data_IF_772624865483
#
_entry.id   IF_772624865483
#
_cell.length_a   1.000
_cell.length_b   1.000
_cell.length_c   1.000
_cell.angle_alpha   90.00
_cell.angle_beta   90.00
_cell.angle_gamma   90.00
#
_symmetry.space_group_name_H-M   'P 1'
#
loop_
_entity.id
_entity.type
_entity.pdbx_description
1 polymer ?
#
# COMPACT_ATOMS: atom_id res chain seq x y z
N UNK A 1 -17.25 -21.86 -30.09
CA UNK A 1 -17.10 -21.73 -28.86
C UNK A 1 -15.88 -20.82 -28.44
N UNK A 2 -15.00 -20.89 -29.56
CA UNK A 2 -13.34 -20.39 -29.19
C UNK A 2 -13.60 -18.68 -29.01
N UNK A 3 -14.85 -18.22 -29.83
CA UNK A 3 -14.56 -16.88 -29.91
C UNK A 3 -15.70 -16.25 -28.47
N UNK A 4 -16.09 -16.93 -27.93
CA UNK A 4 -16.89 -16.03 -26.70
C UNK A 4 -15.66 -16.36 -25.36
N UNK A 5 -14.60 -17.28 -25.48
CA UNK A 5 -13.99 -17.42 -24.33
C UNK A 5 -12.40 -16.11 -24.25
N UNK A 6 -12.46 -15.83 -25.38
CA UNK A 6 -11.63 -14.25 -25.32
C UNK A 6 -12.47 -13.26 -25.45
N UNK A 7 -13.44 -13.19 -25.86
CA UNK A 7 -13.99 -12.04 -25.19
C UNK A 7 -14.52 -11.91 -23.88
N UNK A 8 -14.53 -12.88 -22.62
CA UNK A 8 -14.62 -12.83 -20.99
C UNK A 8 -13.33 -12.75 -20.78
N UNK A 9 -11.98 -13.14 -21.36
CA UNK A 9 -10.69 -12.73 -20.89
C UNK A 9 -10.32 -11.17 -21.14
N UNK A 10 -10.91 -10.69 -22.38
CA UNK A 10 -9.99 -9.13 -22.24
C UNK A 10 -11.33 -8.40 -21.13
N UNK A 11 -12.31 -8.86 -21.16
CA UNK A 11 -13.33 -7.93 -20.18
C UNK A 11 -12.61 -8.13 -18.77
N UNK A 12 -11.72 -9.25 -18.55
CA UNK A 12 -11.70 -9.27 -17.27
C UNK A 12 -10.09 -8.81 -16.76
N UNK A 13 -9.40 -8.92 -17.75
CA UNK A 13 -8.38 -7.65 -17.81
C UNK A 13 -8.56 -6.34 -18.38
N UNK A 14 -9.26 -5.90 -18.47
CA UNK A 14 -9.57 -4.17 -18.64
C UNK A 14 -9.09 -3.60 -17.48
N UNK A 15 -8.23 -2.69 -17.29
CA UNK A 15 -7.96 -1.80 -16.92
C UNK A 15 -9.04 -1.17 -16.26
N UNK A 16 -9.19 -0.70 -14.97
CA UNK A 16 -10.28 0.00 -14.24
C UNK A 16 -9.73 1.32 -14.36
N UNK A 17 -10.36 2.12 -15.36
CA UNK A 17 -10.40 3.74 -15.27
C UNK A 17 -11.65 4.00 -13.97
N UNK A 18 -10.30 4.64 -13.12
CA UNK A 18 -11.35 5.31 -12.22
C UNK A 18 -12.06 6.51 -12.79
N UNK A 19 -13.15 6.57 -13.15
CA UNK A 19 -14.11 7.92 -13.73
C UNK A 19 -13.81 9.23 -12.68
N UNK A 20 -13.46 8.89 -11.37
CA UNK A 20 -12.90 9.56 -10.66
C UNK A 20 -11.51 10.33 -11.06
N UNK A 21 -10.70 11.67 -10.79
CA UNK A 21 -9.71 12.26 -11.35
C UNK A 21 -9.41 11.65 -9.43
N UNK A 22 -8.04 11.59 -9.38
CA UNK A 22 -8.07 11.53 -7.83
C UNK A 22 -8.32 12.77 -7.53
N UNK A 23 -8.92 11.99 -5.99
CA UNK A 23 -10.26 12.74 -5.18
C UNK A 23 -9.51 14.31 -5.24
N UNK A 24 -9.77 15.43 -6.91
CA UNK A 24 -9.26 17.07 -6.12
C UNK A 24 -10.21 17.43 -4.88
N UNK A 25 -9.38 17.89 -4.09
CA UNK A 25 -9.38 18.13 -2.29
C UNK A 25 -11.04 17.74 -2.00
N UNK A 26 -11.36 16.85 -0.88
CA UNK A 26 -12.80 16.33 -0.92
C UNK A 26 -13.02 18.10 -0.01
N UNK A 27 -13.26 18.93 -0.22
CA UNK A 27 -14.17 19.58 0.53
C UNK A 27 -15.14 18.82 0.98
N UNK A 28 -15.66 18.71 2.34
CA UNK A 28 -16.62 18.36 2.78
C UNK A 28 -17.73 18.93 2.17
N UNK A 29 -18.39 18.26 1.08
CA UNK A 29 -20.27 18.92 0.75
C UNK A 29 -20.80 19.49 1.76
N UNK A 30 -20.54 21.17 1.92
CA UNK A 30 -21.89 22.28 2.50
C UNK A 30 -22.85 21.87 2.91
N UNK A 31 -23.26 20.85 1.66
CA UNK A 31 -24.74 20.24 2.22
C UNK A 31 -25.05 18.67 1.95
N UNK A 32 -23.92 17.66 2.62
CA UNK A 32 -23.97 16.58 2.99
C UNK A 32 -24.25 16.89 4.77
N UNK A 33 -25.12 16.03 5.28
CA UNK A 33 -25.73 16.02 6.65
C UNK A 33 -24.39 15.09 7.01
N UNK A 34 -23.73 15.72 8.26
CA UNK A 34 -22.60 15.72 8.89
C UNK A 34 -23.34 13.79 9.96
N UNK A 35 -22.32 12.79 8.77
CA UNK A 35 -23.04 11.82 9.65
C UNK A 35 -22.15 11.59 10.98
N UNK A 36 -23.24 10.65 11.67
CA UNK A 36 -22.70 11.07 13.23
C UNK A 36 -21.69 9.33 13.52
N UNK A 37 -20.82 10.11 14.53
CA UNK A 37 -19.23 9.81 15.02
C UNK A 37 -19.66 9.36 16.12
N UNK A 38 -19.04 8.46 16.73
CA UNK A 38 -18.66 7.27 15.59
C UNK A 38 -19.35 6.54 15.42
N UNK A 39 -18.97 5.82 13.71
CA UNK A 39 -19.88 5.09 13.24
C UNK A 39 -20.14 3.76 13.61
N UNK A 40 -21.29 3.41 13.56
CA UNK A 40 -21.84 1.99 13.61
C UNK A 40 -21.19 0.91 12.58
N UNK A 41 -19.75 -0.03 12.23
CA UNK A 41 -19.42 -1.02 11.53
C UNK A 41 -20.44 -1.86 11.79
N UNK A 42 -21.35 -2.03 11.09
CA UNK A 42 -22.09 -3.63 10.97
C UNK A 42 -21.49 -4.06 9.60
N UNK A 43 -21.35 -5.42 9.96
CA UNK A 43 -21.23 -6.74 8.42
C UNK A 43 -22.22 -7.79 8.48
N UNK A 44 -22.70 -7.27 7.19
CA UNK A 44 -23.74 -8.20 6.78
C UNK A 44 -23.33 -9.36 6.18
N UNK A 45 -22.12 -9.74 5.36
CA UNK A 45 -21.67 -10.56 5.44
C UNK A 45 -19.85 -10.58 4.55
N UNK A 46 -19.41 -11.53 4.73
CA UNK A 46 -17.65 -11.85 3.98
C UNK A 46 -17.81 -12.64 3.20
N UNK A 47 -17.36 -12.41 1.91
CA UNK A 47 -16.99 -13.37 0.83
C UNK A 47 -15.92 -13.52 0.21
N UNK A 48 -15.18 -14.94 0.70
CA UNK A 48 -14.25 -14.96 0.24
C UNK A 48 -13.70 -15.13 -1.73
N UNK A 49 -13.49 -14.10 -2.32
CA UNK A 49 -13.38 -13.93 -3.47
C UNK A 49 -12.51 -15.34 -4.43
N UNK A 50 -11.39 -14.97 -4.03
CA UNK A 50 -10.15 -15.77 -4.47
C UNK A 50 -8.85 -15.29 -4.31
N UNK A 51 -7.77 -15.76 -5.08
CA UNK A 51 -6.47 -15.15 -4.86
C UNK A 51 -6.45 -14.45 -6.59
N UNK A 52 -5.30 -13.67 -6.07
CA UNK A 52 -5.24 -12.62 -6.75
C UNK A 52 -3.68 -12.87 -7.83
N UNK A 53 -4.22 -12.96 -9.26
CA UNK A 53 -3.02 -13.09 -9.85
C UNK A 53 -2.74 -11.99 -10.86
N UNK A 54 -1.71 -12.28 -11.77
CA UNK A 54 -1.48 -11.31 -13.10
C UNK A 54 -1.84 -11.88 -14.05
N UNK A 55 -2.45 -11.37 -14.98
CA UNK A 55 -3.05 -11.69 -16.83
C UNK A 55 -1.96 -11.99 -17.30
N UNK A 56 -0.90 -11.21 -16.97
CA UNK A 56 0.48 -10.97 -18.28
C UNK A 56 1.74 -11.55 -18.06
N UNK A 57 1.60 -12.40 -16.61
CA UNK A 57 2.86 -13.17 -15.87
C UNK A 57 2.63 -13.99 -15.50
N UNK A 58 3.19 -14.96 -14.75
CA UNK A 58 3.32 -15.97 -13.83
C UNK A 58 4.52 -15.62 -13.07
N UNK A 59 3.80 -14.96 -11.95
CA UNK A 59 4.83 -14.54 -10.66
C UNK A 59 3.93 -14.60 -8.98
N UNK A 60 4.61 -15.40 -7.97
CA UNK A 60 3.90 -15.09 -6.54
C UNK A 60 4.58 -13.62 -5.84
N UNK A 61 3.60 -13.25 -5.08
CA UNK A 61 3.63 -11.93 -4.44
C UNK A 61 3.42 -11.75 -3.19
N UNK A 62 3.80 -11.14 -2.23
CA UNK A 62 3.49 -10.37 -1.24
C UNK A 62 2.88 -8.96 -0.96
N UNK A 63 2.31 -8.45 -0.10
CA UNK A 63 1.44 -6.82 -0.02
C UNK A 63 0.74 -6.95 -0.95
N UNK A 64 0.67 -6.04 -1.85
CA UNK A 64 -0.45 -5.25 -2.76
C UNK A 64 -1.08 -3.70 -2.31
N UNK A 65 -0.68 -3.04 -1.93
CA UNK A 65 -0.48 -1.77 -1.46
C UNK A 65 -1.60 -0.79 -2.72
N UNK A 66 -2.41 -0.49 -2.65
CA UNK A 66 -2.77 0.26 -3.56
C UNK A 66 -2.89 1.96 -3.82
N UNK A 67 -2.83 2.62 -4.76
CA UNK A 67 -2.61 4.04 -5.16
C UNK A 67 -2.70 4.43 -6.74
N UNK A 68 -3.75 5.46 -6.40
CA UNK A 68 -4.34 5.77 -7.71
C UNK A 68 -3.23 7.35 -8.41
N UNK A 69 -3.01 6.92 -9.42
CA UNK A 69 -2.65 8.18 -10.49
C UNK A 69 -3.42 8.17 -11.36
N UNK A 70 -3.70 9.20 -11.67
CA UNK A 70 -4.95 10.27 -12.83
C UNK A 70 -6.16 8.84 -12.96
N UNK A 71 -6.68 8.47 -13.72
CA UNK A 71 -7.69 7.32 -13.44
C UNK A 71 -7.05 5.65 -13.47
N UNK A 72 -5.51 5.49 -12.76
CA UNK A 72 -5.33 4.73 -12.88
C UNK A 72 -4.72 4.12 -11.35
N UNK A 73 -5.23 3.01 -10.81
CA UNK A 73 -4.48 2.64 -10.00
C UNK A 73 -3.80 1.49 -9.86
N UNK A 74 -2.49 1.96 -9.64
CA UNK A 74 -1.25 1.08 -9.40
C UNK A 74 -1.30 0.45 -8.21
N UNK A 75 -1.30 -0.87 -8.00
CA UNK A 75 -0.64 -1.64 -7.00
C UNK A 75 0.64 -2.28 -7.18
N UNK A 76 1.19 -1.91 -5.82
CA UNK A 76 2.80 -2.45 -5.57
C UNK A 76 2.71 -3.35 -4.67
N UNK A 77 3.59 -4.29 -5.23
CA UNK A 77 4.39 -5.43 -3.98
C UNK A 77 5.48 -5.30 -3.35
N UNK A 78 5.75 -6.05 -2.65
CA UNK A 78 7.13 -6.63 -1.76
C UNK A 78 7.92 -8.02 -2.94
N UNK A 79 8.63 -8.82 -2.28
CA UNK A 79 8.96 -10.32 -2.86
C UNK A 79 8.16 -10.73 -3.78
N UNK A 80 8.72 -10.27 -5.20
CA UNK A 80 8.12 -11.19 -6.55
C UNK A 80 8.79 -12.20 -6.98
N UNK A 81 8.38 -13.31 -6.67
CA UNK A 81 8.97 -14.49 -7.24
C UNK A 81 8.51 -15.12 -8.65
N UNK A 82 9.39 -15.17 -9.17
CA UNK A 82 9.15 -15.96 -10.94
C UNK A 82 8.71 -17.47 -11.16
N UNK A 83 7.87 -17.25 -11.70
CA UNK A 83 7.47 -18.71 -11.84
C UNK A 83 7.03 -18.60 -13.49
N UNK A 84 6.65 -20.23 -13.75
CA UNK A 84 5.92 -21.05 -14.70
C UNK A 84 4.34 -20.71 -14.93
N UNK A 85 3.90 -21.69 -16.13
CA UNK A 85 2.08 -21.22 -16.23
C UNK A 85 1.37 -22.46 -15.33
N UNK A 86 2.22 -23.38 -14.83
CA UNK A 86 2.08 -24.37 -13.68
C UNK A 86 2.26 -24.16 -12.25
N UNK A 87 2.74 -22.68 -11.79
CA UNK A 87 3.04 -22.41 -10.75
C UNK A 87 4.38 -23.23 -10.25
N UNK A 88 5.48 -23.53 -10.48
CA UNK A 88 6.35 -24.65 -10.21
C UNK A 88 6.92 -23.85 -9.20
N UNK A 89 7.69 -25.02 -8.44
CA UNK A 89 8.15 -24.61 -7.33
C UNK A 89 9.89 -24.77 -7.67
N UNK A 90 10.10 -24.41 -9.17
CA UNK A 90 11.03 -24.11 -9.83
C UNK A 90 11.90 -23.18 -9.48
N UNK A 91 13.58 -22.86 -9.04
CA UNK A 91 13.67 -21.02 -9.01
C UNK A 91 13.60 -20.89 -10.17
N UNK A 92 13.08 -19.51 -10.37
CA UNK A 92 13.14 -18.83 -11.50
C UNK A 92 14.21 -17.12 -11.29
N UNK A 93 13.90 -16.68 -10.20
CA UNK A 93 14.83 -15.72 -9.78
C UNK A 93 13.71 -14.52 -9.05
N UNK A 94 13.77 -13.35 -8.24
CA UNK A 94 12.89 -12.60 -7.88
C UNK A 94 12.94 -11.41 -8.09
N UNK A 95 12.40 -10.06 -7.61
CA UNK A 95 12.82 -8.56 -7.20
C UNK A 95 12.08 -9.03 -5.95
N UNK A 96 12.78 -7.65 -5.17
CA UNK A 96 11.66 -7.59 -4.15
C UNK A 96 10.94 -6.53 -3.77
N UNK A 97 10.33 -5.67 -4.67
CA UNK A 97 9.31 -5.18 -5.29
C UNK A 97 8.87 -5.24 -6.98
N UNK A 98 8.02 -5.32 -6.95
CA UNK A 98 7.06 -4.80 -8.32
C UNK A 98 6.15 -3.92 -8.34
N UNK A 99 5.60 -3.82 -9.22
CA UNK A 99 4.32 -3.14 -9.50
C UNK A 99 3.23 -3.26 -10.98
N UNK A 100 2.30 -3.46 -10.25
CA UNK A 100 0.72 -3.89 -11.49
C UNK A 100 -0.03 -2.90 -11.69
N UNK A 101 -0.82 -3.09 -12.38
CA UNK A 101 -1.94 -1.80 -12.53
C UNK A 101 -3.38 -2.86 -12.06
N UNK A 102 -3.99 -2.44 -11.58
CA UNK A 102 -5.39 -2.86 -11.33
C UNK A 102 -6.26 -2.98 -12.43
N UNK A 103 -6.99 -4.64 -12.42
CA UNK A 103 -8.09 -4.59 -13.25
C UNK A 103 -9.80 -4.11 -12.82
N UNK A 104 -10.86 -4.55 -13.50
CA UNK A 104 -11.86 -4.27 -13.00
C UNK A 104 -12.19 -5.57 -12.25
N UNK A 105 -11.38 -6.62 -12.38
CA UNK A 105 -11.43 -7.97 -11.65
C UNK A 105 -10.84 -7.79 -10.28
N UNK A 106 -11.54 -7.60 -8.99
CA UNK A 106 -9.83 -7.85 -7.86
C UNK A 106 -9.38 -9.13 -7.67
N UNK A 107 -9.41 -9.76 -8.82
CA UNK A 107 -8.16 -11.15 -8.60
C UNK A 107 -7.51 -11.06 -9.83
N UNK A 108 -7.48 -10.22 -10.55
CA UNK A 108 -6.80 -9.59 -11.82
C UNK A 108 -6.40 -8.75 -11.77
N UNK A 109 -4.43 -8.83 -12.39
CA UNK A 109 -4.05 -7.17 -12.33
C UNK A 109 -2.61 -7.37 -13.82
N UNK A 110 -2.42 -6.62 -14.34
CA UNK A 110 -1.38 -6.54 -15.55
C UNK A 110 -0.30 -5.77 -15.38
N UNK A 111 1.02 -6.56 -15.28
CA UNK A 111 2.51 -6.01 -15.02
C UNK A 111 2.60 -4.95 -16.03
N UNK A 112 2.55 -3.62 -15.90
CA UNK A 112 3.18 -2.65 -17.60
C UNK A 112 4.07 -2.70 -17.95
N UNK A 113 5.19 -3.87 -17.29
CA UNK A 113 6.23 -3.84 -17.98
C UNK A 113 7.05 -4.72 -17.78
N UNK A 114 7.45 -5.38 -18.35
CA UNK A 114 8.68 -7.15 -18.40
C UNK A 114 9.64 -6.66 -18.79
N UNK A 115 10.63 -6.92 -18.26
CA UNK A 115 12.04 -7.54 -18.74
C UNK A 115 12.58 -8.54 -19.62
N UNK A 116 13.78 -8.98 -20.09
CA UNK A 116 13.92 -9.56 -21.49
C UNK A 116 13.16 -11.17 -20.90
N UNK A 117 12.97 -11.61 -20.23
CA UNK A 117 12.63 -13.01 -19.59
C UNK A 117 10.78 -13.08 -19.40
N UNK A 118 10.33 -11.74 -19.76
CA UNK A 118 9.23 -11.75 -19.24
C UNK A 118 8.39 -11.85 -18.19
N UNK A 119 9.54 -11.06 -17.58
CA UNK A 119 8.87 -11.01 -15.52
C UNK A 119 8.85 -9.91 -15.01
N UNK A 120 8.16 -8.99 -14.20
CA UNK A 120 8.54 -7.67 -13.45
C UNK A 120 9.79 -7.35 -13.31
N UNK A 121 10.08 -6.35 -13.82
CA UNK A 121 11.80 -6.05 -13.40
C UNK A 121 11.54 -5.52 -11.97
N UNK A 122 12.76 -4.88 -11.32
CA UNK A 122 12.82 -4.53 -10.10
C UNK A 122 12.34 -2.75 -10.05
N UNK A 123 10.90 -2.52 -9.62
CA UNK A 123 10.44 -1.23 -9.75
C UNK A 123 10.72 -0.09 -9.36
N UNK A 124 11.18 0.04 -7.67
CA UNK A 124 12.07 0.96 -7.51
C UNK A 124 13.42 0.65 -7.25
N UNK A 125 14.15 0.85 -7.93
CA UNK A 125 15.63 0.49 -8.12
C UNK A 125 16.46 0.49 -7.10
N UNK A 126 17.09 -0.83 -7.15
CA UNK A 126 18.45 -0.39 -6.03
C UNK A 126 19.96 0.36 -6.83
N UNK A 127 20.38 1.54 -6.06
CA UNK A 127 21.07 2.42 -7.13
C UNK A 127 22.54 2.17 -6.08
N UNK A 128 23.54 1.38 -7.51
CA UNK A 128 25.05 1.30 -7.13
C UNK A 128 26.09 2.80 -6.66
N UNK A 129 25.80 3.31 -7.15
CA UNK A 129 26.25 4.65 -6.34
C UNK A 129 26.36 4.64 -5.12
N UNK A 130 24.95 4.51 -4.57
CA UNK A 130 24.66 4.37 -2.84
C UNK A 130 25.44 2.88 -1.90
N UNK A 131 26.22 2.28 -3.14
CA UNK A 131 26.86 0.57 -2.55
C UNK A 131 25.77 0.01 -2.42
N UNK A 132 24.22 0.14 -3.10
CA UNK A 132 23.47 -1.04 -2.89
C UNK A 132 23.59 -1.60 -4.20
N UNK A 133 23.54 -3.68 -3.47
CA UNK A 133 23.51 -4.33 -4.63
C UNK A 133 22.25 -5.27 -4.25
N UNK A 134 21.94 -5.70 -5.38
CA UNK A 134 20.87 -6.80 -5.31
C UNK A 134 21.06 -7.97 -4.62
N UNK A 135 22.22 -8.45 -4.46
CA UNK A 135 22.51 -10.06 -3.71
C UNK A 135 22.60 -9.53 -2.19
N UNK A 136 22.64 -8.33 -1.56
CA UNK A 136 22.55 -7.80 -0.05
C UNK A 136 21.32 -6.44 0.08
N UNK A 137 20.90 -6.39 -0.86
CA UNK A 137 19.98 -5.51 -0.36
C UNK A 137 18.87 -5.66 -0.84
N UNK A 138 17.95 -4.59 -0.77
CA UNK A 138 16.27 -5.13 -1.07
C UNK A 138 15.69 -3.38 -0.57
N UNK A 139 14.50 -3.38 -1.37
CA UNK A 139 13.61 -2.19 -1.04
C UNK A 139 12.20 -3.05 -1.36
N UNK A 140 11.49 -2.16 0.35
CA UNK A 140 10.30 -2.85 -0.09
C UNK A 140 9.75 -1.31 -0.09
N UNK A 141 8.10 -1.23 -0.63
CA UNK A 141 7.61 -0.24 -1.22
C UNK A 141 6.21 -0.93 -0.92
N UNK A 142 5.45 0.94 -0.75
CA UNK A 142 4.64 1.08 -0.62
C UNK A 142 3.13 1.68 -1.15
N UNK A 143 2.11 1.94 -1.25
CA UNK A 143 1.07 2.50 -2.35
C UNK A 143 1.77 4.70 -2.36
N UNK A 144 1.41 4.30 -3.95
CA UNK A 144 2.05 5.49 -4.77
C UNK A 144 0.93 6.60 -4.09
N UNK A 145 0.39 7.83 -4.07
CA UNK A 145 0.45 9.00 -3.43
C UNK A 145 0.26 10.06 -4.75
N UNK A 146 -0.94 10.91 -5.33
CA UNK A 146 -0.82 11.87 -6.63
C UNK A 146 -0.39 12.90 -5.71
N UNK A 147 0.17 13.60 -6.19
CA UNK A 147 1.01 14.79 -5.56
C UNK A 147 0.13 16.05 -6.38
N UNK A 148 0.32 17.26 -6.92
CA UNK A 148 -0.15 18.28 -6.85
C UNK A 148 -0.39 18.43 -9.13
N UNK A 149 0.14 17.14 -9.45
CA UNK A 149 -0.04 17.28 -10.87
C UNK A 149 -1.00 15.87 -11.64
N UNK A 150 -1.73 15.64 -11.91
CA UNK A 150 -2.38 14.47 -12.60
C UNK A 150 -0.76 13.58 -13.37
N UNK A 151 -1.30 12.22 -12.75
CA UNK A 151 -0.32 11.13 -13.60
C UNK A 151 1.30 11.19 -12.68
N UNK A 152 1.31 12.31 -11.56
CA UNK A 152 2.51 12.54 -10.75
C UNK A 152 2.34 12.41 -9.54
N UNK A 153 3.27 11.34 -8.61
CA UNK A 153 3.13 11.21 -7.25
C UNK A 153 4.20 10.77 -6.83
N UNK A 154 3.98 10.44 -5.37
CA UNK A 154 5.44 10.13 -4.63
C UNK A 154 5.20 8.35 -4.21
N UNK A 155 6.51 7.68 -4.29
CA UNK A 155 6.12 6.34 -3.62
C UNK A 155 7.17 6.69 -2.32
N UNK A 156 6.87 5.47 -0.95
CA UNK A 156 7.53 5.46 0.01
C UNK A 156 8.16 3.88 -0.16
N UNK A 157 9.73 4.25 0.32
CA UNK A 157 10.28 3.01 0.08
C UNK A 157 11.09 3.10 1.43
N UNK A 158 11.02 1.24 2.02
CA UNK A 158 12.15 0.71 3.13
C UNK A 158 13.19 0.07 2.59
N UNK A 159 14.51 1.12 2.70
CA UNK A 159 15.73 -0.28 2.16
C UNK A 159 16.10 -0.64 3.11
N UNK A 160 16.59 -2.28 2.90
CA UNK A 160 17.00 -3.11 4.06
C UNK A 160 18.47 -3.68 3.51
N UNK A 161 19.51 -4.13 4.11
CA UNK A 161 20.57 -4.68 4.14
C UNK A 161 20.85 -6.10 4.43
N UNK A 162 20.16 -6.80 3.68
CA UNK A 162 19.82 -8.25 3.94
C UNK A 162 21.16 -9.04 3.58
N UNK A 163 22.44 -9.27 4.79
CA UNK A 163 23.76 -9.97 4.25
C UNK A 163 23.16 -11.78 4.97
N UNK A 164 23.72 -12.52 3.83
CA UNK A 164 23.11 -14.23 3.92
C UNK A 164 21.55 -13.99 4.54
N UNK A 165 20.75 -13.23 4.19
CA UNK A 165 19.24 -12.76 4.36
C UNK A 165 19.25 -12.91 5.91
N UNK A 166 19.70 -12.07 6.29
CA UNK A 166 19.59 -11.63 7.70
C UNK A 166 18.95 -10.02 7.15
N UNK A 167 17.61 -9.71 7.96
CA UNK A 167 16.88 -8.18 7.63
C UNK A 167 17.46 -7.03 8.52
N UNK A 168 18.64 -6.25 8.36
CA UNK A 168 18.93 -5.12 8.79
C UNK A 168 18.48 -3.63 7.66
N UNK A 169 16.98 -2.96 8.76
CA UNK A 169 16.49 -1.91 8.01
C UNK A 169 17.81 -1.04 7.98
N UNK A 170 18.03 -0.17 6.60
CA UNK A 170 19.07 1.15 7.12
C UNK A 170 18.19 2.09 6.69
N UNK A 171 17.18 2.54 5.88
CA UNK A 171 16.26 3.75 5.90
C UNK A 171 15.56 3.95 5.11
N UNK A 172 14.30 4.52 5.58
CA UNK A 172 13.47 4.83 4.92
C UNK A 172 13.34 6.02 3.73
N UNK A 173 12.85 6.00 2.60
CA UNK A 173 12.65 7.53 1.61
C UNK A 173 12.19 7.82 1.01
N UNK A 174 11.78 8.26 -0.52
CA UNK A 174 10.75 8.77 -1.56
C UNK A 174 10.96 9.06 -2.78
N UNK A 175 10.81 8.32 -3.47
CA UNK A 175 10.61 7.97 -4.75
C UNK A 175 9.44 8.86 -5.32
N UNK A 176 9.58 10.09 -6.79
CA UNK A 176 8.73 10.46 -7.13
C UNK A 176 8.45 9.37 -8.33
N UNK A 177 7.22 9.59 -8.76
CA UNK A 177 6.68 8.16 -10.54
C UNK A 177 5.99 9.80 -10.87
N UNK A 178 5.96 9.42 -12.07
CA UNK A 178 4.97 9.84 -13.42
C UNK A 178 4.39 8.19 -13.46
N UNK A 179 3.16 8.30 -14.67
CA UNK A 179 2.42 8.07 -15.18
C UNK A 179 2.54 8.02 -16.89
N UNK A 180 3.14 7.89 -17.70
CA UNK A 180 3.09 7.43 -19.38
C UNK A 180 1.66 6.65 -19.55
N UNK A 181 0.64 7.50 -20.19
CA UNK A 181 -0.39 7.27 -20.16
C UNK A 181 -0.92 7.56 -22.09
N UNK A 182 0.48 7.40 -22.83
CA UNK A 182 0.74 7.26 -23.75
C UNK A 182 0.48 5.89 -24.64
N UNK A 183 1.08 5.22 -23.75
CA UNK A 183 0.95 3.53 -24.66
C UNK A 183 0.17 2.92 -23.21
N UNK A 184 -0.43 1.59 -23.96
CA UNK A 184 -1.28 0.88 -23.22
C UNK A 184 -0.53 -0.45 -22.62
N UNK A 185 -1.01 -1.28 -21.95
CA UNK A 185 -0.87 -0.89 -20.88
C UNK A 185 0.14 0.81 -19.96
N UNK A 186 -0.83 1.45 -19.80
CA UNK A 186 0.27 2.76 -19.09
C UNK A 186 0.99 2.46 -18.12
N UNK A 187 2.53 2.99 -18.83
CA UNK A 187 3.78 2.60 -18.13
C UNK A 187 4.32 4.03 -16.82
N UNK A 188 4.18 3.09 -15.53
CA UNK A 188 4.57 4.10 -14.19
C UNK A 188 6.38 3.73 -14.33
N UNK A 189 6.71 5.05 -14.24
CA UNK A 189 8.25 5.95 -14.10
C UNK A 189 8.48 6.17 -13.14
N UNK A 190 9.89 5.50 -12.33
CA UNK A 190 9.95 5.60 -10.82
C UNK A 190 11.78 5.85 -10.44
N UNK A 191 11.71 7.13 -9.62
CA UNK A 191 13.00 7.42 -9.47
C UNK A 191 13.36 7.74 -7.84
N UNK A 192 14.37 7.59 -7.36
CA UNK A 192 14.39 7.33 -6.11
C UNK A 192 14.93 8.95 -5.53
N UNK A 193 14.69 9.77 -4.44
CA UNK A 193 14.99 10.90 -4.14
C UNK A 193 16.47 11.16 -3.51
N UNK A 194 17.41 11.73 -3.72
CA UNK A 194 18.58 11.94 -2.72
C UNK A 194 18.23 12.36 -1.63
N UNK A 195 19.05 12.19 -0.63
CA UNK A 195 20.34 11.02 -0.46
C UNK A 195 19.68 9.45 -0.64
N UNK A 196 20.56 8.86 0.23
CA UNK A 196 20.26 7.46 -0.39
C UNK A 196 18.79 6.65 0.51
N UNK A 197 18.50 7.51 1.50
CA UNK A 197 17.27 7.36 2.62
C UNK A 197 16.82 8.64 3.11
N UNK A 198 15.83 9.40 3.31
CA UNK A 198 15.63 10.39 4.03
C UNK A 198 15.23 10.39 5.55
N UNK A 199 15.34 9.09 6.13
CA UNK A 199 15.17 8.90 7.54
C UNK A 199 16.34 7.40 7.68
N UNK A 200 16.58 7.63 8.75
CA UNK A 200 17.69 6.67 9.63
C UNK A 200 16.86 5.74 10.16
N UNK A 201 16.78 4.41 9.79
CA UNK A 201 16.12 3.34 10.38
C UNK A 201 16.79 3.23 11.77
N UNK A 202 17.62 3.49 12.11
CA UNK A 202 18.26 3.28 13.91
C UNK A 202 17.93 4.00 14.18
N UNK A 203 17.22 5.58 14.00
CA UNK A 203 16.95 6.86 15.27
C UNK A 203 15.98 7.19 14.87
N UNK A 204 14.85 6.89 13.27
CA UNK A 204 14.00 7.74 13.19
C UNK A 204 12.86 6.99 12.99
N UNK A 205 11.14 7.07 12.99
CA UNK A 205 10.59 6.22 12.20
C UNK A 205 10.71 5.94 10.86
N UNK A 206 10.28 4.80 10.16
CA UNK A 206 10.33 4.05 8.71
C UNK A 206 9.06 4.65 7.99
N UNK A 207 9.09 6.01 7.90
CA UNK A 207 7.92 6.82 7.52
C UNK A 207 7.45 6.52 5.98
N UNK A 208 6.18 5.83 5.90
CA UNK A 208 5.93 5.19 4.88
C UNK A 208 5.60 3.83 4.70
N UNK A 209 6.18 2.97 5.69
CA UNK A 209 6.16 1.88 5.21
C UNK A 209 5.13 0.87 5.58
N UNK A 210 4.33 1.28 6.53
CA UNK A 210 3.02 1.14 6.62
C UNK A 210 2.49 1.68 5.66
N UNK A 211 2.27 2.52 4.91
CA UNK A 211 1.18 2.66 3.93
C UNK A 211 1.42 4.55 3.64
N UNK A 212 0.29 5.19 2.79
CA UNK A 212 0.51 6.77 2.96
C UNK A 212 -0.91 7.17 2.28
N UNK A 213 -1.67 8.43 2.52
CA UNK A 213 -3.28 8.56 2.00
C UNK A 213 -2.40 10.49 1.61
N UNK A 214 -3.07 10.13 0.60
CA UNK A 214 -3.64 11.89 -0.07
C UNK A 214 -4.70 12.64 0.24
N UNK A 215 -4.63 13.67 1.16
CA UNK A 215 -6.34 13.99 1.86
C UNK A 215 -5.95 15.52 1.96
N UNK A 216 -6.90 16.06 0.76
CA UNK A 216 -7.08 18.23 1.18
C UNK A 216 -5.50 18.05 0.05
N UNK A 217 -4.74 18.74 0.44
CA UNK A 217 -3.29 19.60 0.09
C UNK A 217 -2.32 18.62 0.46
N UNK A 218 -2.37 17.88 1.34
CA UNK A 218 -1.27 16.86 2.17
C UNK A 218 -1.62 15.57 1.90
N UNK A 219 -0.19 14.71 1.48
CA UNK A 219 0.50 13.64 2.04
C UNK A 219 0.63 13.33 2.96
N UNK A 220 0.45 12.04 3.53
CA UNK A 220 0.43 11.78 4.93
C UNK A 220 1.05 10.36 4.68
N UNK A 221 1.93 10.06 5.51
CA UNK A 221 2.98 8.90 5.57
C UNK A 221 3.18 8.24 6.76
N UNK A 222 2.74 6.77 7.30
CA UNK A 222 2.71 6.54 8.48
C UNK A 222 3.74 5.39 8.37
N UNK A 223 4.79 5.55 9.41
CA UNK A 223 5.85 4.60 9.27
C UNK A 223 5.97 4.24 11.12
N UNK A 224 6.29 2.42 11.28
CA UNK A 224 6.51 2.12 12.93
C UNK A 224 8.09 2.86 13.44
N UNK A 225 8.31 3.06 14.42
CA UNK A 225 8.88 3.13 15.11
C UNK A 225 10.70 2.19 14.84
N UNK A 226 11.59 2.59 15.08
CA UNK A 226 12.74 1.94 15.17
C UNK A 226 12.95 0.31 16.18
N UNK A 227 13.75 -0.15 15.78
CA UNK A 227 13.96 -1.52 16.37
C UNK A 227 13.41 -1.85 17.49
N UNK A 228 12.54 -2.54 18.21
CA UNK A 228 11.82 -2.95 19.85
C UNK A 228 10.77 -1.70 19.48
N UNK A 229 10.32 -0.55 18.60
CA UNK A 229 9.36 0.18 18.95
C UNK A 229 8.28 -0.57 18.60
N UNK A 230 6.93 -0.54 19.43
CA UNK A 230 5.67 -0.80 18.71
C UNK A 230 4.89 -0.08 18.13
N UNK A 231 5.23 1.41 18.09
CA UNK A 231 3.77 2.05 17.54
C UNK A 231 4.70 2.55 16.26
N UNK A 232 3.56 3.27 16.01
CA UNK A 232 3.21 3.74 14.52
C UNK A 232 3.35 5.27 14.35
N UNK A 233 4.19 5.93 13.82
CA UNK A 233 4.26 7.56 14.14
C UNK A 233 3.48 7.59 12.48
N UNK A 234 3.78 9.33 12.46
CA UNK A 234 3.01 10.00 11.55
C UNK A 234 3.80 11.36 10.85
N UNK A 235 4.41 11.48 9.27
CA UNK A 235 4.64 13.06 8.60
C UNK A 235 3.57 13.14 7.93
N UNK A 236 3.53 14.51 7.59
CA UNK A 236 2.98 15.07 6.44
C UNK A 236 3.64 16.03 5.52
N UNK A 237 3.19 16.30 4.46
CA UNK A 237 4.27 17.44 3.61
C UNK A 237 2.85 17.62 2.76
N UNK A 238 2.79 19.43 2.18
CA UNK A 238 1.75 19.24 1.23
C UNK A 238 2.54 18.82 -0.40
N UNK A 239 1.47 18.54 -0.57
CA UNK A 239 1.34 17.59 -2.12
C UNK A 239 2.47 17.89 -2.61
N UNK A 240 2.38 19.50 -3.70
CA UNK A 240 3.40 20.47 -3.88
C UNK A 240 4.96 20.19 -3.96
N UNK A 241 4.87 19.61 -2.36
CA UNK A 241 6.33 19.82 -1.62
C UNK A 241 7.00 18.46 -1.73
N UNK A 242 6.29 17.31 -1.95
CA UNK A 242 6.13 15.96 -1.44
C UNK A 242 7.99 15.72 -2.33
N UNK A 243 8.48 16.05 -2.70
CA UNK A 243 9.44 16.09 -3.64
C UNK A 243 11.09 16.49 -2.53
N UNK A 244 10.44 17.00 -1.42
CA UNK A 244 11.74 17.73 -0.40
C UNK A 244 11.48 17.31 0.75
N UNK A 245 12.18 16.63 1.23
CA UNK A 245 12.59 16.17 2.44
C UNK A 245 12.36 17.26 3.93
N UNK A 246 12.84 18.59 3.39
CA UNK A 246 12.64 19.80 4.43
C UNK A 246 11.62 20.61 4.63
N UNK A 247 10.51 20.33 3.90
CA UNK A 247 9.10 20.44 3.66
C UNK A 247 7.98 19.22 4.70
N UNK A 248 8.98 18.44 5.38
CA UNK A 248 7.91 17.01 5.98
C UNK A 248 7.20 17.77 7.46
N UNK A 249 6.49 17.54 7.86
CA UNK A 249 6.12 18.25 9.58
C UNK A 249 6.18 16.54 9.94
N UNK A 250 5.93 16.39 10.94
CA UNK A 250 6.22 15.09 12.14
C UNK A 250 4.50 15.96 13.18
N UNK A 251 4.04 15.17 13.55
CA UNK A 251 3.20 14.77 14.88
C UNK A 251 4.21 14.57 15.73
N UNK A 252 3.36 15.24 16.68
CA UNK A 252 4.16 15.00 17.97
C UNK A 252 3.44 14.61 19.40
N UNK A 253 2.12 14.21 19.01
CA UNK A 253 1.21 13.67 19.51
C UNK A 253 0.00 14.94 19.99
N UNK A 254 0.30 16.14 19.63
CA UNK A 254 -0.49 17.23 20.03
C UNK A 254 -0.23 18.45 19.13
N UNK A 255 0.61 18.08 18.49
CA UNK A 255 0.99 19.46 17.25
C UNK A 255 1.49 18.60 16.10
N UNK A 256 1.54 19.33 14.83
CA UNK A 256 2.80 19.47 13.61
C UNK A 256 3.41 20.43 13.65
N UNK A 257 4.83 19.82 13.76
CA UNK A 257 6.37 20.24 14.18
C UNK A 257 7.10 20.34 12.70
N UNK A 258 8.11 20.91 12.37
CA UNK A 258 9.16 20.58 11.88
C UNK A 258 10.52 19.63 12.29
N UNK A 259 10.51 20.05 13.58
CA UNK A 259 11.51 18.89 14.15
C UNK A 259 11.30 17.80 14.09
N UNK A 260 12.36 16.84 13.44
CA UNK A 260 12.31 15.38 13.50
C UNK A 260 12.08 14.87 14.51
N UNK A 261 11.75 13.74 15.11
CA UNK A 261 11.28 13.03 16.24
C UNK A 261 12.73 11.87 16.42
N UNK A 262 12.95 12.12 17.25
CA UNK A 262 14.08 11.17 18.22
C UNK A 262 13.48 9.76 18.20
N UNK A 263 13.46 8.93 17.36
CA UNK A 263 13.30 7.49 17.81
C UNK A 263 13.75 6.87 19.21
N UNK A 264 14.63 7.29 19.82
CA UNK A 264 15.08 6.95 21.24
C UNK A 264 14.35 7.07 22.31
N UNK A 265 13.59 8.07 22.13
CA UNK A 265 12.75 9.20 23.28
C UNK A 265 11.48 9.00 22.99
N UNK A 266 10.54 8.87 21.18
CA UNK A 266 9.46 8.92 21.23
C UNK A 266 8.90 7.50 21.71
N UNK A 267 7.22 7.49 21.81
CA UNK A 267 6.74 6.58 22.60
C UNK A 267 5.02 6.54 22.36
N UNK A 268 4.59 6.24 23.02
CA UNK A 268 2.89 5.88 23.09
C UNK A 268 1.98 7.34 22.44
N UNK A 269 2.92 8.29 23.13
CA UNK A 269 2.11 10.11 22.97
C UNK A 269 2.33 10.50 21.55
N UNK A 270 3.32 10.48 20.87
CA UNK A 270 3.69 10.69 19.49
C UNK A 270 2.99 9.59 18.46
N UNK A 271 2.46 8.66 19.23
CA UNK A 271 2.03 7.39 18.01
C UNK A 271 0.61 7.98 17.76
N UNK A 272 0.42 6.81 16.25
CA UNK A 272 -1.35 7.28 16.32
C UNK A 272 -1.76 5.76 16.07
N UNK A 273 -0.84 4.42 15.66
CA UNK A 273 -0.50 3.12 15.89
C UNK A 273 -0.18 2.62 16.70
N UNK A 274 -0.78 1.30 17.33
CA UNK A 274 0.26 0.28 17.81
C UNK A 274 0.58 -0.84 17.24
N UNK A 275 1.48 -1.76 17.41
CA UNK A 275 1.36 -3.62 17.16
C UNK A 275 0.62 -3.73 15.64
N UNK A 276 0.76 -2.92 14.66
CA UNK A 276 0.38 -2.89 13.58
C UNK A 276 1.59 -3.51 12.82
N UNK A 277 1.09 -4.55 11.65
CA UNK A 277 2.11 -5.33 10.95
C UNK A 277 2.31 -4.21 9.32
N UNK A 278 1.31 -4.43 8.62
CA UNK A 278 0.87 -3.72 7.47
C UNK A 278 -0.69 -2.90 7.38
N UNK A 279 -0.75 -2.08 6.46
CA UNK A 279 -2.35 -1.55 6.17
C UNK A 279 -2.31 -0.72 5.78
N UNK A 280 -3.26 0.01 5.53
CA UNK A 280 -3.95 1.50 4.43
C UNK A 280 -4.95 1.65 5.17
N UNK A 281 -4.74 3.02 5.40
CA UNK A 281 -5.65 4.49 5.27
C UNK A 281 -6.73 4.82 4.04
N UNK A 282 -7.79 4.50 4.21
CA UNK A 282 -8.83 5.35 3.17
C UNK A 282 -9.75 6.40 3.64
N UNK A 283 -10.36 7.11 2.98
CA UNK A 283 -11.65 8.08 3.43
C UNK A 283 -12.57 6.82 2.82
N UNK A 284 -13.80 6.87 3.59
CA UNK A 284 -15.34 6.21 3.04
C UNK A 284 -16.22 7.06 3.29
N UNK A 285 -16.62 7.57 2.23
CA UNK A 285 -18.15 8.19 1.75
C UNK A 285 -19.25 7.84 2.51
N UNK A 286 -19.10 6.51 2.93
CA UNK A 286 -20.09 5.78 3.03
C UNK A 286 -20.16 5.41 4.83
N UNK A 287 -19.29 5.78 5.38
CA UNK A 287 -19.39 6.14 7.01
C UNK A 287 -19.04 7.74 7.59
N UNK A 288 -18.34 8.41 6.34
CA UNK A 288 -18.11 10.03 6.34
C UNK A 288 -16.94 10.14 7.68
N UNK A 289 -15.76 8.97 7.97
CA UNK A 289 -14.36 9.13 8.32
C UNK A 289 -13.65 7.88 7.68
N UNK A 290 -12.06 8.52 8.15
CA UNK A 290 -11.23 7.44 7.79
C UNK A 290 -10.83 5.81 8.23
N UNK A 291 -10.50 5.07 7.64
CA UNK A 291 -10.76 3.76 7.72
C UNK A 291 -9.17 3.37 7.82
N UNK A 292 -8.58 2.65 8.39
CA UNK A 292 -7.11 1.80 8.33
C UNK A 292 -7.76 0.35 8.82
N UNK A 293 -7.46 -0.03 7.26
CA UNK A 293 -7.73 -1.64 6.95
C UNK A 293 -6.01 -2.21 7.33
N UNK A 294 -5.98 -3.32 8.52
CA UNK A 294 -4.95 -3.77 8.35
C UNK A 294 -4.55 -5.03 9.19
N UNK A 295 -3.55 -5.66 9.07
CA UNK A 295 -3.16 -7.02 9.55
C UNK A 295 -2.21 -6.50 11.10
N UNK A 296 -2.67 -6.90 12.30
CA UNK A 296 -1.63 -6.98 13.36
C UNK A 296 -0.67 -7.82 13.84
N UNK A 297 0.70 -7.22 14.47
CA UNK A 297 1.75 -8.46 14.69
C UNK A 297 1.43 -9.25 15.87
N UNK A 298 0.29 -9.90 16.06
CA UNK A 298 0.19 -10.78 16.53
C UNK A 298 -0.02 -12.11 16.01
N UNK A 299 -0.15 -12.22 14.88
CA UNK A 299 0.26 -13.02 13.87
C UNK A 299 -1.22 -13.76 13.24
N UNK A 300 -2.38 -13.35 14.26
CA UNK A 300 -4.03 -14.09 14.46
C UNK A 300 -4.84 -14.25 13.47
N UNK A 301 -3.97 -13.65 12.25
CA UNK A 301 -4.56 -13.87 10.68
C UNK A 301 -6.11 -13.23 10.78
N UNK A 302 -5.98 -11.83 11.61
CA UNK A 302 -7.47 -11.08 11.29
C UNK A 302 -7.07 -10.04 10.49
N UNK A 303 -7.99 -9.56 9.90
CA UNK A 303 -8.21 -8.24 8.94
C UNK A 303 -8.90 -7.48 10.35
N UNK A 304 -8.49 -6.56 10.72
CA UNK A 304 -9.13 -5.44 11.49
C UNK A 304 -9.37 -3.92 10.37
N UNK A 305 -9.69 -3.24 11.24
CA UNK A 305 -10.45 -2.10 10.75
C UNK A 305 -10.35 -1.24 11.92
N UNK A 306 -9.77 -0.06 11.91
CA UNK A 306 -9.83 1.36 12.57
C UNK A 306 -10.46 2.46 12.32
N UNK A 307 -11.71 3.40 12.96
CA UNK A 307 -12.45 4.63 12.15
C UNK A 307 -11.33 6.23 13.10
N UNK A 308 -11.32 6.68 12.45
CA UNK A 308 -11.08 8.33 13.03
C UNK A 308 -11.67 9.07 12.26
N UNK A 309 -12.10 10.66 12.81
CA UNK A 309 -12.38 12.07 11.94
C UNK A 309 -11.37 12.76 11.38
N UNK A 310 -9.93 12.26 11.76
CA UNK A 310 -8.38 12.82 11.32
C UNK A 310 -7.66 11.63 10.94
N UNK A 311 -6.79 12.19 9.55
CA UNK A 311 -5.61 10.97 9.51
C UNK A 311 -4.90 10.71 10.81
N UNK A 312 -4.17 11.72 11.60
CA UNK A 312 -3.47 11.51 13.12
C UNK A 312 -4.44 10.27 14.06
N UNK A 313 -5.67 10.77 14.21
CA UNK A 313 -6.88 10.21 14.77
C UNK A 313 -7.47 11.08 16.16
N UNK A 314 -7.94 10.76 16.81
CA UNK A 314 -7.50 10.02 17.71
C UNK A 314 -8.60 8.61 16.94
N UNK A 315 -7.74 7.85 17.11
CA UNK A 315 -8.54 6.26 16.42
C UNK A 315 -9.14 5.40 17.14
N UNK A 316 -10.30 4.84 16.52
CA UNK A 316 -11.34 3.61 17.26
C UNK A 316 -10.58 2.49 17.80
N UNK A 317 -11.05 1.86 18.60
CA UNK A 317 -10.96 0.80 19.09
C UNK A 317 -10.51 -0.81 17.41
N UNK A 318 -10.54 -1.45 17.67
CA UNK A 318 -10.41 -2.01 16.25
C UNK A 318 -11.70 -2.98 16.28
N UNK A 319 -12.11 -2.94 15.37
CA UNK A 319 -13.05 -3.62 14.51
C UNK A 319 -13.05 -5.00 13.79
N UNK A 320 -12.83 -6.11 14.47
CA UNK A 320 -12.83 -7.85 13.15
C UNK A 320 -13.30 -7.52 11.78
N UNK A 321 -13.10 -7.14 11.07
CA UNK A 321 -14.11 -7.48 9.52
C UNK A 321 -13.76 -8.56 9.32
N UNK A 322 -13.04 -9.69 9.47
CA UNK A 322 -12.23 -10.83 8.81
C UNK A 322 -11.61 -11.71 9.36
N UNK A 323 -11.52 -12.91 9.87
CA UNK A 323 -11.03 -14.09 10.32
C UNK A 323 -10.42 -15.17 9.37
N UNK A 324 -9.00 -14.87 8.49
CA UNK A 324 -8.47 -15.92 7.59
C UNK A 324 -8.34 -17.04 7.69
N UNK A 325 -8.14 -18.23 7.33
CA UNK A 325 -7.59 -19.77 7.29
C UNK A 325 -6.26 -19.42 6.50
N UNK A 326 -5.02 -19.63 7.39
CA UNK A 326 -3.75 -20.05 6.87
C UNK A 326 -3.39 -20.88 6.00
N UNK A 327 -2.82 -21.09 4.93
CA UNK A 327 -2.96 -21.94 4.19
C UNK A 327 -2.17 -22.90 4.26
N UNK A 328 -0.72 -22.31 4.92
CA UNK A 328 0.06 -22.99 5.82
C UNK A 328 -0.24 -23.66 6.87
N UNK A 329 -0.30 -24.47 7.73
CA UNK A 329 -0.03 -25.00 9.32
C UNK A 329 1.06 -24.16 10.18
N UNK A 330 0.36 -23.39 11.13
CA UNK A 330 1.17 -22.50 12.16
C UNK A 330 1.42 -21.56 11.19
N UNK A 331 0.95 -20.96 10.03
CA UNK A 331 1.38 -19.48 9.27
C UNK A 331 0.14 -18.40 9.49
N UNK A 332 0.21 -17.08 9.47
CA UNK A 332 -0.62 -16.24 9.40
C UNK A 332 -1.25 -15.42 7.88
N UNK A 333 -1.57 -14.70 7.87
CA UNK A 333 -1.74 -13.55 7.00
C UNK A 333 -1.32 -12.07 7.37
N UNK A 334 -1.05 -11.32 6.79
CA UNK A 334 -0.65 -9.94 6.91
C UNK A 334 -0.65 -8.78 5.59
N UNK A 335 -0.36 -7.70 5.82
CA UNK A 335 -0.61 -6.35 4.67
C UNK A 335 -2.33 -6.47 4.42
N UNK A 336 -3.25 -6.31 5.34
CA UNK A 336 -4.39 -6.16 4.73
C UNK A 336 -4.23 -4.52 4.11
N UNK A 337 -4.93 -4.33 2.80
CA UNK A 337 -5.49 -3.76 2.13
C UNK A 337 -6.83 -3.59 1.44
N UNK A 338 -7.04 -2.11 2.00
CA UNK A 338 -8.46 -1.69 1.27
C UNK A 338 -8.33 -1.18 -0.08
N UNK A 339 -9.30 -1.62 -1.01
CA UNK A 339 -9.56 -1.18 -2.05
C UNK A 339 -10.83 -0.32 -2.75
N UNK A 340 -11.19 0.94 -1.95
CA UNK A 340 -12.45 1.20 -2.32
C UNK A 340 -13.22 1.46 -3.70
N UNK A 341 -12.31 1.61 -4.65
CA UNK A 341 -12.89 2.19 -5.96
C UNK A 341 -13.58 0.99 -6.66
N UNK A 342 -13.05 -0.20 -6.18
CA UNK A 342 -14.62 -1.22 -6.87
C UNK A 342 -15.77 -0.86 -6.15
N UNK A 343 -15.79 -0.15 -5.58
CA UNK A 343 -17.85 -0.01 -4.72
C UNK A 343 -17.25 1.86 -4.44
N UNK A 344 -17.84 2.48 -5.11
CA UNK A 344 -17.77 3.86 -5.47
C UNK A 344 -19.00 4.42 -3.88
N UNK A 345 -20.09 3.60 -3.99
CA UNK A 345 -20.82 3.85 -2.60
C UNK A 345 -20.31 3.47 -1.19
N UNK A 346 -19.07 2.60 -1.13
CA UNK A 346 -18.67 1.95 -0.18
C UNK A 346 -19.42 1.22 0.78
N UNK A 347 -20.60 0.83 0.34
CA UNK A 347 -21.49 -0.26 1.15
C UNK A 347 -21.11 -1.37 1.05
N UNK A 348 -19.77 -1.90 0.16
CA UNK A 348 -18.90 -2.92 -0.18
C UNK A 348 -17.69 -2.72 0.06
N UNK A 349 -16.71 -2.92 0.50
CA UNK A 349 -15.13 -3.14 0.76
C UNK A 349 -14.30 -4.13 0.27
N UNK A 350 -14.04 -4.21 -0.98
CA UNK A 350 -12.96 -5.45 -1.20
C UNK A 350 -11.31 -4.86 -0.58
N UNK A 351 -11.21 -6.68 0.07
CA UNK A 351 -9.76 -6.16 0.95
C UNK A 351 -8.90 -7.13 0.40
N UNK A 352 -7.39 -7.03 0.24
CA UNK A 352 -6.28 -8.14 -0.31
C UNK A 352 -5.63 -8.20 0.83
N UNK A 353 -4.85 -9.35 1.32
CA UNK A 353 -4.07 -9.80 2.07
C UNK A 353 -2.87 -11.07 1.57
N UNK A 354 -2.12 -10.72 2.37
CA UNK A 354 -0.93 -11.86 2.08
C UNK A 354 -1.47 -12.75 2.72
N UNK A 355 -1.28 -14.28 2.46
CA UNK A 355 -1.66 -15.46 3.13
C UNK A 355 -0.71 -16.31 2.99
N UNK A 356 0.01 -16.51 3.85
CA UNK A 356 1.92 -16.99 4.01
C UNK A 356 1.61 -17.90 3.16
N UNK A 357 2.89 -18.53 2.04
CA UNK A 357 4.08 -17.45 2.44
C UNK A 357 4.17 -16.20 1.28
N UNK A 358 3.38 -16.54 -0.03
CA UNK A 358 3.29 -15.39 -0.94
C UNK A 358 1.98 -15.76 -1.48
N UNK A 359 0.75 -15.60 -1.26
CA UNK A 359 -0.60 -15.64 -1.75
C UNK A 359 -0.97 -14.43 -1.79
N UNK A 360 -1.34 -13.69 -2.34
CA UNK A 360 -2.52 -12.49 -2.32
C UNK A 360 -3.93 -13.23 -2.21
N UNK A 361 -4.65 -12.67 -1.77
CA UNK A 361 -6.24 -13.47 -1.31
C UNK A 361 -7.14 -12.16 -1.64
N UNK A 362 -8.14 -12.20 -1.67
CA UNK A 362 -9.30 -11.13 -2.12
C UNK A 362 -10.49 -11.60 -1.07
N UNK A 363 -10.43 -10.93 -0.36
CA UNK A 363 -12.50 -10.95 0.29
C UNK A 363 -13.11 -9.93 -0.15
N UNK A 364 -14.59 -9.71 0.36
CA UNK A 364 -15.18 -8.68 -0.17
C UNK A 364 -15.85 -8.63 1.29
N UNK A 365 -16.32 -7.56 1.58
CA UNK A 365 -17.13 -6.86 2.97
C UNK A 365 -18.19 -6.38 2.79
N UNK A 366 -19.45 -6.34 3.44
CA UNK A 366 -20.40 -5.92 2.98
C UNK A 366 -21.04 -5.48 3.91
N UNK A 367 -20.74 -3.98 4.47
CA UNK A 367 -21.66 -3.25 5.17
C UNK A 367 -23.00 -2.98 5.74
N UNK A 368 -23.46 -2.99 6.83
CA UNK A 368 -24.99 -2.79 7.18
C UNK A 368 -25.99 -1.75 6.63
#
# INVERSE_FOLDING_TARGET
>A
MYIFSNLTSLLQSSLLPTDTAPAPVNTPSTTAACKPYPPSIGIVCVDSIGDVHSATTYVKRDLGFQGQLGQYVLLSYGDTLYSDANYSDTWRGMTSDSVAIATQNPLVVVDPVLDSQGYPPQFCPLISSFGEDAATCALGITNVVETAMPNEGVMFFLLNHRPNGTNNLVGAGVASITLDTSAYPPVPQIRRLPPQYWWDARCEPWYGDVGALRWNEYVYAYGHGPQGNPWVYLTRVRADKATNVSCYEYWNGETWQNDRLDGKTIGEKESVFWQVNQGQVVWSNYFGCYLFVYCDNWMNSKVLLKTAQRPEGPWSDPTTLYQATPITPGSSIYAAVPHPYFDETGKTLVVTFTNHPNTVQAVRIVFA
#
